data_IF_013969225460
#
_entry.id   IF_013969225460
#
_cell.length_a   1.000
_cell.length_b   1.000
_cell.length_c   1.000
_cell.angle_alpha   90.00
_cell.angle_beta   90.00
_cell.angle_gamma   90.00
#
_symmetry.space_group_name_H-M   'P 1'
#
loop_
_entity.id
_entity.type
_entity.pdbx_description
1 polymer ?
#
# COMPACT_ATOMS: atom_id res chain seq x y z
N UNK A 1 0.00 -4.69 12.52
CA UNK A 1 -0.45 -3.44 13.30
C UNK A 1 -0.17 -2.70 14.30
N UNK A 2 0.28 -3.24 15.50
CA UNK A 2 1.56 -3.07 16.16
C UNK A 2 2.98 -2.38 15.74
N UNK A 3 3.42 -2.87 15.22
CA UNK A 3 4.53 -2.41 14.34
C UNK A 3 4.55 -0.64 13.21
N UNK A 4 2.83 -0.60 12.54
CA UNK A 4 2.86 0.33 12.02
C UNK A 4 2.26 1.50 12.82
N UNK A 5 1.70 1.17 14.26
CA UNK A 5 0.98 2.27 15.13
C UNK A 5 2.37 3.03 15.50
N UNK A 6 3.87 2.39 16.12
CA UNK A 6 4.65 3.14 16.56
C UNK A 6 5.47 3.49 15.46
N UNK A 7 5.33 3.46 13.51
CA UNK A 7 5.74 4.24 12.58
C UNK A 7 4.97 5.57 12.66
N UNK A 8 4.02 5.78 13.20
CA UNK A 8 2.93 6.93 12.61
C UNK A 8 3.42 8.24 12.41
N UNK A 9 5.03 8.46 13.12
CA UNK A 9 5.22 9.62 12.70
C UNK A 9 6.47 9.37 11.93
N UNK A 10 6.78 8.49 11.03
CA UNK A 10 7.41 8.05 10.61
C UNK A 10 6.91 7.76 8.44
N UNK A 11 6.77 8.44 7.80
CA UNK A 11 5.90 7.80 6.59
C UNK A 11 6.54 6.53 6.27
N UNK A 12 7.97 6.93 5.81
CA UNK A 12 8.82 5.55 5.17
C UNK A 12 8.40 4.27 5.97
N UNK A 13 8.49 4.46 7.32
CA UNK A 13 8.58 3.16 8.04
C UNK A 13 7.22 2.56 8.10
N UNK A 14 6.29 3.77 8.11
CA UNK A 14 4.51 3.28 7.91
C UNK A 14 4.47 2.71 6.79
N UNK A 15 5.10 3.34 5.59
CA UNK A 15 4.98 2.66 4.68
C UNK A 15 5.23 1.50 4.36
N UNK A 16 6.45 0.81 4.84
CA UNK A 16 7.06 -0.10 4.96
C UNK A 16 6.23 -1.12 6.10
N UNK A 17 5.86 -0.63 6.95
CA UNK A 17 4.72 -1.70 7.99
C UNK A 17 3.16 -2.33 6.85
N UNK A 18 2.76 -0.75 6.09
CA UNK A 18 1.56 -1.03 5.61
C UNK A 18 1.33 -1.95 4.35
N UNK A 19 2.94 -2.16 4.38
CA UNK A 19 3.13 -2.88 2.88
C UNK A 19 3.61 -4.82 3.70
N UNK A 20 4.33 -4.82 4.57
CA UNK A 20 4.36 -6.03 5.23
C UNK A 20 2.72 -6.43 6.15
N UNK A 21 1.53 -5.82 5.96
CA UNK A 21 0.33 -6.01 6.63
C UNK A 21 -0.49 -7.27 5.23
N UNK A 22 -0.13 -6.42 4.04
CA UNK A 22 -0.68 -6.86 2.72
C UNK A 22 -0.15 -8.58 2.74
N UNK A 23 1.61 -8.69 2.25
CA UNK A 23 2.28 -9.42 2.69
C UNK A 23 1.93 -10.78 3.10
N UNK A 24 1.75 -10.04 4.97
CA UNK A 24 1.36 -11.45 5.92
C UNK A 24 -0.11 -12.14 5.43
N UNK A 25 -1.15 -11.04 5.14
CA UNK A 25 -2.15 -11.37 4.52
C UNK A 25 -2.31 -12.81 3.58
N UNK A 26 -1.72 -12.16 2.19
CA UNK A 26 -1.67 -13.04 1.14
C UNK A 26 -0.68 -14.23 1.60
N UNK A 27 0.52 -14.15 2.48
CA UNK A 27 0.90 -15.50 2.95
C UNK A 27 0.03 -16.58 4.02
N UNK A 28 -1.07 -16.13 4.17
CA UNK A 28 -2.27 -16.43 5.11
C UNK A 28 -3.14 -17.06 4.56
N UNK A 29 -3.37 -17.29 3.21
CA UNK A 29 -3.84 -17.60 1.93
C UNK A 29 -4.41 -18.72 2.11
N UNK A 30 -3.59 -19.96 2.46
CA UNK A 30 -3.57 -21.30 1.97
C UNK A 30 -3.73 -21.57 0.49
N UNK A 31 -3.69 -20.58 -0.30
CA UNK A 31 -3.49 -20.63 -1.82
C UNK A 31 -1.72 -20.65 -2.18
N UNK A 32 -1.05 -21.41 -2.83
CA UNK A 32 0.40 -21.34 -2.83
C UNK A 32 0.67 -20.96 -3.92
N UNK A 33 -0.46 -21.05 -5.55
CA UNK A 33 -0.30 -20.51 -6.36
C UNK A 33 -0.77 -19.24 -6.36
N UNK A 34 -1.84 -18.58 -5.43
CA UNK A 34 -2.35 -17.06 -5.45
C UNK A 34 -0.57 -16.42 -4.59
N UNK A 35 -0.23 -16.83 -3.96
CA UNK A 35 0.74 -16.39 -2.80
C UNK A 35 2.20 -16.31 -4.18
N UNK A 36 2.39 -17.25 -4.46
CA UNK A 36 3.26 -16.74 -5.82
C UNK A 36 3.25 -15.74 -6.32
N UNK A 37 2.01 -15.92 -7.19
CA UNK A 37 1.28 -15.01 -8.40
C UNK A 37 1.45 -13.42 -7.23
N UNK A 38 1.02 -13.02 -6.49
CA UNK A 38 0.89 -12.02 -5.79
C UNK A 38 2.13 -11.58 -5.63
N UNK A 39 2.85 -12.72 -4.82
CA UNK A 39 4.34 -11.97 -4.55
C UNK A 39 5.46 -11.93 -5.31
N UNK A 40 5.31 -12.47 -6.42
CA UNK A 40 6.27 -12.25 -7.76
C UNK A 40 5.59 -11.03 -8.08
N UNK A 41 4.20 -10.58 -8.64
CA UNK A 41 3.63 -8.87 -8.59
C UNK A 41 4.35 -8.12 -8.28
N UNK A 42 4.60 -8.48 -6.62
CA UNK A 42 4.84 -7.60 -5.97
C UNK A 42 6.72 -7.32 -6.07
N UNK A 43 7.55 -8.11 -6.32
CA UNK A 43 8.55 -8.65 -6.30
C UNK A 43 8.95 -7.62 -8.07
N UNK A 44 8.53 -7.76 -8.66
CA UNK A 44 8.25 -6.67 -9.82
C UNK A 44 8.21 -5.74 -9.84
N UNK A 45 6.85 -4.91 -9.28
CA UNK A 45 5.96 -3.76 -8.92
C UNK A 45 7.79 -2.97 -7.66
N UNK A 46 8.26 -3.63 -7.00
CA UNK A 46 9.25 -3.49 -6.11
C UNK A 46 10.85 -3.28 -6.98
N UNK A 47 10.86 -3.85 -7.42
CA UNK A 47 12.07 -3.98 -8.33
C UNK A 47 12.20 -2.46 -9.60
N UNK A 48 10.98 -2.75 -10.02
CA UNK A 48 10.85 -1.37 -11.28
C UNK A 48 10.26 -0.62 -10.87
N UNK A 49 9.33 -0.22 -9.77
CA UNK A 49 9.17 0.87 -9.61
C UNK A 49 9.04 1.67 -7.82
N UNK A 50 10.19 0.84 -7.49
CA UNK A 50 10.76 1.28 -5.84
C UNK A 50 10.53 2.56 -5.77
N UNK A 51 11.46 3.76 -6.08
CA UNK A 51 11.34 5.02 -6.26
C UNK A 51 10.33 6.02 -6.61
N UNK A 52 9.68 5.54 -7.93
CA UNK A 52 8.03 6.59 -8.11
C UNK A 52 7.36 5.81 -7.14
N UNK A 53 7.26 4.49 -6.18
CA UNK A 53 5.88 4.09 -5.81
C UNK A 53 6.47 4.69 -4.33
N UNK A 54 8.16 4.77 -3.90
CA UNK A 54 7.85 5.17 -2.98
C UNK A 54 7.75 6.78 -2.71
N UNK A 55 7.98 7.23 -3.73
CA UNK A 55 7.75 8.72 -3.55
C UNK A 55 5.85 9.18 -3.81
N UNK A 56 5.45 8.43 -4.67
CA UNK A 56 4.32 8.83 -4.72
C UNK A 56 3.17 8.41 -3.20
N UNK A 57 3.75 7.11 -2.86
CA UNK A 57 3.26 6.56 -1.56
C UNK A 57 3.63 7.59 -0.30
N UNK A 58 4.38 7.68 -0.21
CA UNK A 58 5.57 9.41 0.68
C UNK A 58 4.76 10.37 0.44
N UNK A 59 4.09 10.74 -0.53
CA UNK A 59 3.11 11.69 -1.04
C UNK A 59 2.02 11.49 -0.48
N UNK A 60 1.19 10.26 -0.47
CA UNK A 60 0.06 10.11 -0.11
C UNK A 60 0.19 9.89 1.96
N UNK A 61 0.77 9.34 2.08
CA UNK A 61 0.95 9.20 3.79
C UNK A 61 2.12 9.96 3.88
N UNK A 62 2.49 11.01 3.29
CA UNK A 62 3.18 12.04 4.02
C UNK A 62 2.21 12.91 5.60
N UNK A 63 0.99 13.10 5.09
CA UNK A 63 -0.31 12.91 6.10
C UNK A 63 -0.65 12.25 7.00
N UNK A 64 0.08 12.56 8.47
CA UNK A 64 -0.08 11.90 9.65
C UNK A 64 -1.35 11.25 9.56
N UNK A 65 -2.63 12.34 8.98
CA UNK A 65 -3.79 11.50 9.35
C UNK A 65 -4.38 10.44 8.24
N UNK A 66 -3.72 10.91 7.23
CA UNK A 66 -3.84 9.67 6.29
C UNK A 66 -3.02 8.62 6.52
N UNK A 67 -2.21 8.05 7.06
CA UNK A 67 -1.79 6.74 8.04
C UNK A 67 -2.10 6.46 9.17
N UNK A 68 -3.09 7.34 9.96
CA UNK A 68 -3.51 6.96 10.90
C UNK A 68 -5.70 6.31 10.49
N UNK A 69 -5.67 7.16 9.83
CA UNK A 69 -6.62 6.34 9.04
C UNK A 69 -6.43 5.31 7.87
N UNK A 70 -5.27 4.82 7.33
CA UNK A 70 -5.36 3.67 6.77
C UNK A 70 -4.78 2.51 7.71
N UNK A 71 -4.28 2.84 8.93
CA UNK A 71 -3.86 2.11 10.49
C UNK A 71 -5.58 1.69 10.87
N UNK A 72 -6.28 2.52 10.88
CA UNK A 72 -7.87 2.13 11.34
C UNK A 72 -8.18 0.98 10.45
N UNK A 73 -8.33 1.51 9.27
CA UNK A 73 -8.83 0.76 7.86
C UNK A 73 -7.94 -0.85 8.06
N UNK A 74 -6.74 -0.90 8.52
CA UNK A 74 -6.21 -2.14 8.35
C UNK A 74 -6.89 -2.85 9.76
N UNK A 75 -6.96 -2.19 10.77
CA UNK A 75 -7.60 -3.11 11.54
C UNK A 75 -8.98 -3.60 11.80
N UNK A 76 -9.38 -3.10 11.08
CA UNK A 76 -10.81 -3.65 10.76
C UNK A 76 -11.16 -4.73 9.68
N UNK A 77 -10.26 -4.63 8.92
CA UNK A 77 -9.82 -6.00 8.30
C UNK A 77 -9.11 -6.69 9.10
N UNK A 78 -7.89 -6.85 9.93
CA UNK A 78 -8.11 -7.50 11.03
C UNK A 78 -8.94 -8.10 12.25
N UNK A 79 -9.87 -7.30 12.20
CA UNK A 79 -10.74 -7.79 13.20
C UNK A 79 -11.95 -8.65 12.55
N UNK A 80 -11.97 -8.03 11.00
CA UNK A 80 -13.24 -8.94 10.72
C UNK A 80 -12.77 -10.71 9.95
N UNK A 81 -11.04 -10.52 10.11
CA UNK A 81 -10.58 -11.72 9.42
C UNK A 81 -10.41 -12.89 10.94
N UNK A 82 -9.96 -11.85 12.49
CA UNK A 82 -9.89 -12.78 13.30
C UNK A 82 -11.50 -13.53 13.65
N UNK A 83 -12.56 -12.74 13.70
CA UNK A 83 -13.49 -13.01 13.77
C UNK A 83 -14.51 -14.37 12.82
N UNK A 84 -13.34 -14.55 12.09
CA UNK A 84 -14.20 -15.78 10.62
C UNK A 84 -15.04 -15.08 9.75
N UNK A 85 -15.36 -14.06 9.92
CA UNK A 85 -16.15 -13.05 8.93
C UNK A 85 -15.93 -12.45 7.33
N UNK A 86 -15.75 -13.68 7.02
CA UNK A 86 -15.17 -13.07 4.90
C UNK A 86 -16.09 -12.33 4.37
N UNK A 87 -17.34 -12.33 4.77
CA UNK A 87 -17.89 -11.14 3.84
C UNK A 87 -17.36 -9.90 4.02
N UNK A 88 -17.93 -9.55 5.30
CA UNK A 88 -17.30 -8.69 5.96
C UNK A 88 -15.44 -8.10 5.28
N UNK A 89 -15.18 -8.91 5.99
CA UNK A 89 -13.61 -8.77 5.42
C UNK A 89 -12.86 -8.24 3.94
N UNK A 90 -13.99 -9.13 2.98
CA UNK A 90 -13.97 -8.95 1.17
C UNK A 90 -14.56 -7.44 1.34
N UNK A 91 -15.44 -6.87 1.93
CA UNK A 91 -16.15 -5.55 1.90
C UNK A 91 -15.41 -4.62 1.93
N UNK A 92 -14.36 -4.72 3.23
CA UNK A 92 -14.01 -3.32 3.56
C UNK A 92 -12.29 -3.85 3.08
N UNK A 93 -11.78 -4.80 2.46
CA UNK A 93 -10.64 -4.74 1.94
C UNK A 93 -10.98 -4.16 0.39
N UNK A 94 -12.16 -4.46 -0.25
CA UNK A 94 -12.52 -3.64 -1.38
C UNK A 94 -12.69 -1.85 -1.26
N UNK A 95 -13.43 -1.65 -0.01
CA UNK A 95 -13.29 -0.37 0.03
C UNK A 95 -11.98 0.38 0.17
N UNK A 96 -10.85 -0.07 0.90
CA UNK A 96 -9.97 0.09 0.96
C UNK A 96 -9.14 0.21 0.10
N UNK A 97 -9.24 -0.37 -1.05
CA UNK A 97 -8.60 0.08 -2.73
C UNK A 97 -9.60 1.38 -3.32
N UNK A 98 -10.77 0.56 -3.36
CA UNK A 98 -11.80 2.01 -3.76
C UNK A 98 -11.61 3.60 -3.30
N UNK A 99 -11.19 3.75 -2.46
CA UNK A 99 -10.59 5.27 -2.09
C UNK A 99 -9.47 6.04 -1.81
N UNK A 100 -8.07 4.85 -3.00
CA UNK A 100 -6.98 5.05 -3.72
C UNK A 100 -7.75 6.25 -4.46
N UNK A 101 -6.90 7.64 -4.45
CA UNK A 101 -7.09 8.57 -5.33
C UNK A 101 -6.43 8.09 -7.06
N UNK A 102 -7.14 7.46 -7.80
CA UNK A 102 -6.90 6.99 -9.46
C UNK A 102 -5.73 7.75 -9.79
N UNK A 103 -4.50 8.16 -10.08
CA UNK A 103 -3.72 8.22 -10.31
C UNK A 103 -3.91 9.20 -11.58
N UNK A 104 -4.24 10.83 -11.28
CA UNK A 104 -4.01 11.71 -12.19
C UNK A 104 -2.79 11.94 -12.52
N UNK A 105 -2.84 11.32 -13.69
CA UNK A 105 -1.18 11.78 -14.36
C UNK A 105 -0.70 13.32 -14.39
N UNK A 106 0.43 13.27 -13.60
CA UNK A 106 0.76 14.38 -13.06
C UNK A 106 1.63 14.68 -14.39
N UNK A 107 1.29 15.21 -15.24
CA UNK A 107 2.25 15.58 -16.18
C UNK A 107 3.11 16.44 -16.21
N UNK A 108 4.37 15.44 -16.22
CA UNK A 108 5.74 16.18 -16.24
C UNK A 108 5.80 16.65 -17.85
N UNK A 109 5.74 18.36 -17.83
CA UNK A 109 6.19 19.40 -18.83
C UNK A 109 7.53 19.22 -18.86
N UNK A 110 8.32 18.03 -19.60
CA UNK A 110 9.64 18.04 -19.80
C UNK A 110 10.18 18.64 -20.58
N UNK A 111 10.41 20.38 -19.94
CA UNK A 111 11.24 21.43 -20.90
C UNK A 111 12.72 21.05 -21.28
N UNK A 112 12.68 20.35 -22.42
CA UNK A 112 13.76 20.06 -23.13
C UNK A 112 14.42 21.32 -23.88
N UNK A 113 15.59 21.86 -22.95
CA UNK A 113 16.41 23.12 -23.55
C UNK A 113 17.10 22.36 -24.19
N UNK A 114 16.82 22.61 -25.52
CA UNK A 114 17.78 22.14 -26.33
C UNK A 114 19.15 23.38 -26.46
N UNK A 115 20.91 22.50 -26.18
CA UNK A 115 21.74 23.13 -26.49
C UNK A 115 21.84 23.20 -27.78
N UNK A 116 22.10 24.21 -27.99
CA UNK A 116 22.87 24.53 -29.84
C UNK A 116 24.04 24.43 -29.47
N UNK A 117 24.78 23.51 -30.86
CA UNK A 117 25.80 23.32 -31.07
C UNK A 117 26.17 23.97 -32.33
#
# INVERSE_FOLDING_TARGET
>A
IVACEAALDDAEEFARCARSFHERIVASCGNEPLILLVGTVEGIWSSQFADEAVDRTEVVLADRRRREEALARHRLIYTAIEAGDEQQAERIVREHYANRPRGERIGRKVLVRARRV
#
